data_IF_711127886520
#
_entry.id   IF_711127886520
#
_cell.length_a   1.000
_cell.length_b   1.000
_cell.length_c   1.000
_cell.angle_alpha   90.00
_cell.angle_beta   90.00
_cell.angle_gamma   90.00
#
_symmetry.space_group_name_H-M   'P 1'
#
loop_
_entity.id
_entity.type
_entity.pdbx_description
1 polymer ?
#
# COMPACT_ATOMS: atom_id res chain seq x y z
N UNK A 1 19.03 -9.04 -6.17
CA UNK A 1 18.10 -8.66 -5.02
C UNK A 1 18.04 -8.29 -4.29
N UNK A 2 18.33 -7.14 -3.39
CA UNK A 2 18.02 -7.57 -1.66
C UNK A 2 16.55 -7.25 -1.27
N UNK A 3 16.41 -7.60 0.31
CA UNK A 3 15.50 -7.60 1.01
C UNK A 3 15.44 -6.49 1.91
N UNK A 4 15.03 -5.24 2.26
CA UNK A 4 15.58 -4.45 3.52
C UNK A 4 13.70 -4.74 3.82
N UNK A 5 14.12 -4.45 5.42
CA UNK A 5 13.26 -4.62 6.32
C UNK A 5 13.51 -2.90 7.02
N UNK A 6 11.67 -2.64 6.73
CA UNK A 6 11.82 -1.09 6.91
C UNK A 6 10.39 -1.21 8.28
N UNK A 7 10.81 -0.46 9.45
CA UNK A 7 10.80 -0.28 10.53
C UNK A 7 10.44 1.35 10.99
N UNK A 8 8.98 1.72 10.77
CA UNK A 8 8.75 3.30 11.09
C UNK A 8 8.52 2.69 12.85
N UNK A 9 8.77 4.23 13.68
CA UNK A 9 8.75 4.56 14.99
C UNK A 9 7.18 4.15 15.70
N UNK A 10 5.88 3.91 14.67
CA UNK A 10 4.62 3.77 14.82
C UNK A 10 3.95 2.14 14.33
N UNK A 11 5.31 1.58 14.35
CA UNK A 11 3.96 0.23 14.04
C UNK A 11 3.75 -0.59 12.86
N UNK A 12 4.38 0.65 12.06
CA UNK A 12 4.35 -0.11 10.39
C UNK A 12 5.82 -0.86 10.14
N UNK A 13 5.67 -1.78 9.63
CA UNK A 13 6.96 -2.77 9.53
C UNK A 13 6.33 -3.41 7.64
N UNK A 14 7.28 -2.81 7.15
CA UNK A 14 7.40 -3.66 5.72
C UNK A 14 8.97 -4.14 5.22
N UNK A 15 8.48 -4.73 4.56
CA UNK A 15 9.56 -5.29 3.19
C UNK A 15 9.69 -4.56 1.89
N UNK A 16 10.74 -4.13 1.57
CA UNK A 16 11.12 -3.23 0.37
C UNK A 16 11.79 -4.62 -0.51
N UNK A 17 12.09 -4.71 -1.46
CA UNK A 17 12.87 -5.07 -2.84
C UNK A 17 13.50 -4.41 -3.16
N UNK A 18 15.07 -4.31 -3.22
CA UNK A 18 15.71 -3.51 -4.44
C UNK A 18 16.87 -4.25 -5.27
N UNK A 19 18.12 -3.81 -6.15
CA UNK A 19 18.83 -3.85 -6.34
C UNK A 19 19.88 -4.04 -5.56
N UNK A 20 20.62 -5.19 -5.52
CA UNK A 20 21.80 -5.17 -4.06
C UNK A 20 22.76 -3.79 -4.78
N UNK A 21 22.48 -3.31 -5.83
CA UNK A 21 23.48 -1.88 -6.01
C UNK A 21 22.62 -1.06 -6.26
N UNK A 22 22.02 -0.63 -5.54
CA UNK A 22 20.94 0.47 -5.02
C UNK A 22 21.90 1.21 -3.98
N UNK A 23 22.39 2.72 -3.99
CA UNK A 23 22.51 4.05 -2.84
C UNK A 23 21.29 4.00 -2.01
N UNK A 24 22.24 4.19 -1.15
CA UNK A 24 21.74 4.26 0.25
C UNK A 24 19.96 5.73 -0.18
N UNK A 25 20.36 6.58 -0.63
CA UNK A 25 19.49 7.78 -1.35
C UNK A 25 18.80 7.38 -1.84
N UNK A 26 18.73 6.22 -2.93
CA UNK A 26 17.86 5.36 -4.16
C UNK A 26 16.65 4.44 -3.05
N UNK A 27 17.51 3.95 -1.57
CA UNK A 27 16.18 3.43 -0.96
C UNK A 27 15.59 4.18 -0.14
N UNK A 28 16.34 5.40 0.48
CA UNK A 28 15.47 6.02 1.17
C UNK A 28 14.93 7.07 0.36
N UNK A 29 14.62 7.79 -0.62
CA UNK A 29 13.90 7.96 -1.81
C UNK A 29 12.70 7.13 -2.22
N UNK A 30 13.52 5.96 -2.55
CA UNK A 30 11.87 4.98 -2.18
C UNK A 30 11.06 4.42 -1.22
N UNK A 31 11.93 4.60 -0.15
CA UNK A 31 10.70 4.54 1.18
C UNK A 31 10.28 5.61 1.56
N UNK A 32 10.43 6.97 1.15
CA UNK A 32 10.03 8.43 1.13
C UNK A 32 8.66 8.24 0.26
N UNK A 33 8.62 7.94 -0.95
CA UNK A 33 7.47 7.16 -1.62
C UNK A 33 6.50 6.26 -1.28
N UNK A 34 7.09 5.09 -0.72
CA UNK A 34 6.71 4.34 -0.69
C UNK A 34 5.26 4.52 0.76
N UNK A 35 5.81 5.66 1.44
CA UNK A 35 5.09 5.79 2.69
C UNK A 35 4.31 7.08 2.19
N UNK A 36 4.71 8.24 1.02
CA UNK A 36 3.85 9.01 0.73
C UNK A 36 2.48 8.35 -0.34
N UNK A 37 2.78 7.13 -0.92
CA UNK A 37 1.64 6.14 -1.30
C UNK A 37 0.63 6.01 -0.49
N UNK A 38 1.29 5.13 0.59
CA UNK A 38 0.44 4.57 1.75
C UNK A 38 -0.04 5.84 2.23
N UNK A 39 -0.05 7.18 2.47
CA UNK A 39 -0.66 8.05 3.25
C UNK A 39 -1.99 8.40 2.49
N UNK A 40 -1.17 8.52 1.25
CA UNK A 40 -2.19 8.87 -0.25
C UNK A 40 -3.71 7.84 0.04
N UNK A 41 -3.48 6.56 -0.21
CA UNK A 41 -4.73 5.59 -0.22
C UNK A 41 -5.23 5.61 1.16
N UNK A 42 -4.38 5.99 2.02
CA UNK A 42 -5.29 5.81 3.36
C UNK A 42 -6.36 7.33 3.74
N UNK A 43 -5.96 8.59 3.13
CA UNK A 43 -6.39 9.71 2.82
C UNK A 43 -7.48 9.24 1.72
N UNK A 44 -7.60 8.60 0.63
CA UNK A 44 -8.32 8.43 -0.56
C UNK A 44 -9.56 7.62 0.02
N UNK A 45 -8.69 6.40 0.38
CA UNK A 45 -10.14 5.64 0.91
C UNK A 45 -10.93 6.32 2.24
N UNK A 46 -10.26 6.71 3.38
CA UNK A 46 -10.98 7.72 3.99
C UNK A 46 -12.26 8.67 3.70
N UNK A 47 -12.00 9.61 2.70
CA UNK A 47 -12.17 10.72 1.69
C UNK A 47 -13.39 9.55 1.01
N UNK A 48 -13.02 8.94 0.63
CA UNK A 48 -14.03 8.13 -0.43
C UNK A 48 -15.00 7.54 0.00
N UNK A 49 -14.69 6.88 1.46
CA UNK A 49 -15.93 5.90 1.91
C UNK A 49 -16.88 7.08 2.61
N UNK A 50 -15.84 8.12 3.53
CA UNK A 50 -17.51 9.36 4.11
C UNK A 50 -18.61 9.86 2.77
N UNK A 51 -17.92 9.47 1.50
CA UNK A 51 -18.53 10.78 0.35
C UNK A 51 -19.29 9.89 -0.12
N UNK A 52 -19.29 8.93 -0.72
CA UNK A 52 -19.60 8.12 -1.97
C UNK A 52 -20.68 6.90 -0.70
N UNK A 53 -19.97 6.53 -0.01
CA UNK A 53 -20.43 5.23 0.91
C UNK A 53 -21.25 5.58 2.01
N UNK A 54 -21.23 6.83 2.55
CA UNK A 54 -22.03 7.36 3.20
C UNK A 54 -23.38 8.03 2.59
N UNK A 55 -23.87 7.79 1.75
CA UNK A 55 -24.64 8.87 0.66
C UNK A 55 -25.33 7.92 0.32
N UNK A 56 -26.39 7.33 0.91
CA UNK A 56 -27.46 6.34 0.61
C UNK A 56 -28.02 6.82 -0.89
N UNK A 57 -28.32 8.04 -1.39
CA UNK A 57 -28.73 8.48 -2.83
C UNK A 57 -27.66 7.72 -3.73
N UNK A 58 -26.43 7.83 -3.75
CA UNK A 58 -25.17 7.29 -4.29
C UNK A 58 -25.20 5.76 -4.64
N UNK A 59 -25.10 5.21 -3.59
CA UNK A 59 -25.57 3.75 -3.19
C UNK A 59 -26.81 3.01 -4.11
N UNK A 60 -27.55 3.78 -4.27
CA UNK A 60 -29.02 3.62 -4.12
C UNK A 60 -29.07 3.49 -6.31
N UNK A 61 -28.35 4.33 -6.80
CA UNK A 61 -28.35 4.97 -7.59
C UNK A 61 -27.15 4.26 -8.63
N UNK A 62 -26.21 3.63 -8.02
CA UNK A 62 -25.09 2.86 -8.42
C UNK A 62 -24.59 1.58 -8.10
N UNK A 63 -25.37 0.99 -7.17
CA UNK A 63 -25.33 -0.22 -6.32
C UNK A 63 -23.82 -0.76 -6.71
N UNK A 64 -23.61 -1.50 -7.86
CA UNK A 64 -22.58 -2.17 -8.79
C UNK A 64 -21.06 -1.24 -8.52
N UNK A 65 -21.25 0.16 -8.81
CA UNK A 65 -19.76 0.89 -8.50
C UNK A 65 -19.54 1.08 -7.30
N UNK A 66 -20.77 1.59 -6.51
CA UNK A 66 -20.28 1.39 -4.92
C UNK A 66 -19.57 0.11 -4.40
N UNK A 67 -19.84 -0.95 -4.64
CA UNK A 67 -19.69 -2.10 -4.57
C UNK A 67 -18.04 -2.66 -4.82
N UNK A 68 -17.76 -1.82 -6.28
CA UNK A 68 -16.59 -2.17 -6.98
C UNK A 68 -15.59 -0.72 -6.44
N UNK A 69 -16.00 0.33 -6.03
CA UNK A 69 -15.24 1.15 -5.20
C UNK A 69 -14.70 0.55 -4.28
N UNK A 70 -15.56 0.34 -3.34
CA UNK A 70 -15.44 -0.38 -1.80
C UNK A 70 -14.17 -1.43 -2.13
N UNK A 71 -14.76 -2.43 -2.82
CA UNK A 71 -13.48 -3.46 -2.79
C UNK A 71 -12.24 -3.02 -2.97
N UNK A 72 -12.18 -2.33 -4.13
CA UNK A 72 -10.63 -1.46 -4.37
C UNK A 72 -9.97 -0.91 -3.51
N UNK A 73 -10.91 0.09 -3.04
CA UNK A 73 -10.02 0.57 -1.62
C UNK A 73 -9.54 -0.02 -0.41
N UNK A 74 -10.45 -1.34 -0.34
CA UNK A 74 -10.27 -2.51 1.03
C UNK A 74 -9.52 -3.07 0.13
N UNK A 75 -8.89 -3.48 -1.06
CA UNK A 75 -7.83 -4.42 -1.87
C UNK A 75 -6.49 -3.31 -1.39
N UNK A 76 -6.29 -2.14 -2.14
CA UNK A 76 -5.88 -1.00 -2.01
C UNK A 76 -4.87 -0.46 -0.85
N UNK A 77 -5.94 -0.81 1.06
CA UNK A 77 -5.60 -0.77 1.61
C UNK A 77 -4.82 -2.19 1.91
N UNK A 78 -6.08 -2.78 2.34
CA UNK A 78 -4.64 -3.94 2.60
C UNK A 78 -3.44 -4.62 1.99
N UNK A 79 -3.28 -4.08 0.73
CA UNK A 79 -2.01 -3.56 0.57
C UNK A 79 -1.08 -2.59 0.98
N UNK A 80 -1.78 -1.54 1.30
CA UNK A 80 -0.75 -0.13 1.71
C UNK A 80 -0.21 -0.61 3.27
N UNK A 81 -1.08 -1.42 3.93
CA UNK A 81 -1.07 -1.72 5.36
C UNK A 81 -0.10 -3.14 5.42
N UNK A 82 0.33 -4.22 4.53
CA UNK A 82 0.84 -4.87 4.43
C UNK A 82 2.34 -4.68 5.46
N UNK A 83 1.52 -5.52 6.45
CA UNK A 83 3.04 -5.35 7.68
C UNK A 83 3.60 -6.14 7.54
N UNK A 84 5.22 -6.25 7.48
CA UNK A 84 6.09 -7.35 7.94
C UNK A 84 5.55 -9.22 8.72
N UNK A 85 5.70 -10.03 8.47
CA UNK A 85 5.32 -11.05 9.18
C UNK A 85 6.42 -11.01 10.71
N UNK A 86 5.92 -11.62 11.81
CA UNK A 86 6.70 -11.55 12.52
C UNK A 86 7.61 -12.27 12.56
N UNK A 87 8.84 -12.15 13.45
CA UNK A 87 9.65 -12.78 13.13
C UNK A 87 9.61 -14.19 12.95
N UNK A 88 10.09 -15.46 12.52
CA UNK A 88 10.24 -16.74 12.72
C UNK A 88 10.66 -16.99 14.24
N UNK A 89 10.01 -17.63 15.69
CA UNK A 89 10.57 -18.10 16.55
C UNK A 89 12.15 -18.44 16.79
N UNK A 90 12.71 -17.96 17.35
CA UNK A 90 14.03 -18.21 17.67
C UNK A 90 14.17 -20.20 17.39
N UNK A 91 14.53 -20.44 16.32
CA UNK A 91 15.46 -22.26 16.64
C UNK A 91 15.71 -22.56 17.98
N UNK A 92 15.01 -23.87 18.42
CA UNK A 92 15.76 -24.65 19.53
C UNK A 92 17.16 -24.42 19.52
N UNK A 93 18.05 -24.30 20.68
CA UNK A 93 19.26 -24.25 20.43
C UNK A 93 20.08 -25.47 19.47
N UNK A 94 19.42 -26.57 19.07
CA UNK A 94 19.94 -28.11 19.03
C UNK A 94 19.73 -27.99 17.36
N UNK A 95 20.60 -27.93 16.52
CA UNK A 95 20.98 -28.42 15.28
C UNK A 95 21.59 -27.64 14.18
N UNK A 96 22.81 -27.29 14.10
CA UNK A 96 23.18 -25.97 13.70
C UNK A 96 23.68 -26.93 12.24
N UNK A 97 22.91 -27.44 11.78
CA UNK A 97 23.06 -28.34 10.19
C UNK A 97 21.43 -28.16 8.82
N UNK A 98 20.32 -27.26 9.82
CA UNK A 98 19.45 -27.09 9.11
C UNK A 98 18.63 -25.84 8.78
N UNK A 99 19.46 -24.63 9.09
CA UNK A 99 19.63 -23.59 8.92
C UNK A 99 19.04 -22.92 7.29
N UNK A 100 20.25 -23.76 6.27
CA UNK A 100 19.58 -23.27 4.81
C UNK A 100 17.94 -23.48 4.44
N UNK A 101 17.34 -25.13 4.67
CA UNK A 101 16.45 -25.16 4.03
C UNK A 101 15.14 -24.40 5.17
N UNK A 102 15.27 -23.77 5.98
CA UNK A 102 14.64 -23.03 6.89
C UNK A 102 14.19 -21.50 6.37
N UNK A 103 15.64 -20.93 5.90
CA UNK A 103 15.53 -19.75 5.48
C UNK A 103 15.03 -19.88 4.16
N UNK A 104 15.17 -20.77 3.15
CA UNK A 104 14.99 -20.78 1.78
C UNK A 104 13.57 -20.98 1.53
N UNK A 105 12.50 -21.30 2.74
CA UNK A 105 11.04 -21.74 3.07
C UNK A 105 10.25 -20.18 3.61
N UNK A 106 10.89 -19.79 4.39
CA UNK A 106 10.23 -18.38 4.99
C UNK A 106 10.72 -17.13 3.85
N UNK A 107 12.13 -17.34 3.17
CA UNK A 107 12.11 -16.22 2.01
C UNK A 107 11.02 -16.67 0.86
N UNK A 108 10.99 -17.79 0.66
CA UNK A 108 10.05 -18.17 -0.21
C UNK A 108 8.17 -17.77 0.51
N UNK A 109 7.82 -17.65 1.29
CA UNK A 109 6.71 -17.24 2.04
C UNK A 109 6.70 -15.67 1.61
N UNK A 110 8.03 -15.00 2.32
CA UNK A 110 8.55 -13.27 2.14
C UNK A 110 8.09 -13.05 1.06
N UNK A 111 8.58 -13.82 -0.91
CA UNK A 111 8.38 -13.58 -1.88
C UNK A 111 7.16 -13.82 -2.23
N UNK A 112 6.31 -14.60 -2.03
CA UNK A 112 4.38 -14.63 -2.31
C UNK A 112 4.11 -14.20 -2.04
N UNK A 113 4.47 -13.18 -1.11
CA UNK A 113 2.84 -12.35 -0.28
C UNK A 113 3.49 -10.63 0.30
N UNK A 114 4.70 -10.38 0.45
CA UNK A 114 4.71 -9.54 1.34
C UNK A 114 5.72 -8.02 1.04
N UNK A 115 5.74 -8.07 -0.19
CA UNK A 115 6.55 -6.58 -0.57
C UNK A 115 5.94 -5.15 -0.97
N UNK A 116 5.86 -4.32 -0.29
CA UNK A 116 5.44 -3.07 -0.43
C UNK A 116 6.11 -2.56 -1.83
N UNK A 117 5.61 -2.10 -3.02
CA UNK A 117 6.04 -1.73 -3.92
C UNK A 117 5.78 -0.34 -4.70
N UNK A 118 6.34 0.60 -4.58
CA UNK A 118 6.30 1.94 -5.27
C UNK A 118 5.26 1.65 -6.27
N UNK A 119 5.48 0.67 -7.09
CA UNK A 119 4.53 0.78 -8.76
C UNK A 119 3.48 0.24 -8.21
N UNK A 120 3.57 -0.94 -7.21
CA UNK A 120 1.54 -1.64 -7.30
C UNK A 120 1.46 -0.49 -6.70
N UNK A 121 1.24 0.11 -5.47
CA UNK A 121 0.67 1.25 -4.69
C UNK A 121 0.18 2.09 -5.54
N UNK A 122 1.27 2.93 -6.56
CA UNK A 122 0.40 3.59 -7.85
C UNK A 122 -0.51 3.13 -8.65
N UNK A 123 -0.49 1.59 -8.80
CA UNK A 123 -1.51 0.73 -9.60
C UNK A 123 -2.72 1.01 -8.98
N UNK A 124 -2.71 0.59 -7.66
CA UNK A 124 -3.91 0.96 -6.76
C UNK A 124 -4.41 2.02 -6.85
N UNK A 125 -3.38 3.28 -6.74
CA UNK A 125 -4.44 4.58 -6.45
C UNK A 125 -4.77 4.39 -8.08
N UNK A 126 -4.24 4.57 -9.09
CA UNK A 126 -5.10 4.70 -10.64
C UNK A 126 -6.17 3.60 -11.07
N UNK A 127 -6.15 2.57 -10.38
CA UNK A 127 -7.27 1.75 -9.96
C UNK A 127 -8.62 2.47 -9.55
N UNK A 128 -8.48 3.20 -8.41
CA UNK A 128 -9.24 3.85 -7.52
C UNK A 128 -9.60 5.18 -8.18
N UNK A 129 -8.58 5.61 -8.73
CA UNK A 129 -9.19 6.55 -9.77
C UNK A 129 -10.02 6.80 -10.79
N UNK A 130 -9.88 5.66 -11.91
CA UNK A 130 -10.19 4.77 -12.70
C UNK A 130 -12.09 4.04 -11.88
N UNK A 131 -12.16 3.86 -11.05
CA UNK A 131 -13.48 4.24 -10.58
C UNK A 131 -14.05 5.01 -10.20
N UNK A 132 -13.33 5.89 -9.57
CA UNK A 132 -14.23 7.46 -9.18
C UNK A 132 -14.56 7.91 -10.71
N UNK A 133 -13.69 8.06 -11.45
CA UNK A 133 -13.75 8.82 -13.15
C UNK A 133 -15.31 8.12 -13.45
N UNK A 134 -15.56 6.22 -13.81
CA UNK A 134 -16.12 5.49 -13.46
C UNK A 134 -17.49 6.26 -13.08
N UNK A 135 -17.90 6.79 -11.72
CA UNK A 135 -19.00 6.64 -11.06
C UNK A 135 -19.23 8.12 -11.11
N UNK A 136 -19.04 8.86 -11.69
CA UNK A 136 -19.47 10.01 -11.99
C UNK A 136 -18.83 11.02 -10.46
N UNK A 137 -17.86 10.57 -9.82
CA UNK A 137 -17.99 11.25 -8.21
C UNK A 137 -16.69 12.44 -8.76
N UNK A 138 -16.42 12.45 -10.06
CA UNK A 138 -15.82 13.66 -10.48
C UNK A 138 -16.87 14.59 -10.31
N UNK A 139 -17.90 14.63 -10.92
CA UNK A 139 -18.69 15.91 -10.40
C UNK A 139 -18.70 16.25 -9.15
N UNK A 140 -18.40 15.60 -8.06
CA UNK A 140 -18.47 16.26 -6.54
C UNK A 140 -16.28 17.20 -6.65
N UNK A 141 -16.57 17.88 -7.33
CA UNK A 141 -15.68 18.79 -7.43
C UNK A 141 -14.81 19.50 -6.32
N UNK A 142 -15.56 19.44 -5.38
CA UNK A 142 -14.96 19.74 -3.96
C UNK A 142 -13.88 19.12 -3.42
N UNK A 143 -13.69 18.09 -4.16
CA UNK A 143 -12.56 16.93 -3.00
C UNK A 143 -10.83 17.42 -3.46
N UNK A 144 -10.86 17.80 -4.68
CA UNK A 144 -9.60 18.24 -5.18
C UNK A 144 -9.34 16.63 -5.43
N UNK A 145 -9.66 15.72 -5.74
CA UNK A 145 -9.32 14.60 -6.05
C UNK A 145 -8.11 14.65 -7.40
N UNK A 146 -8.23 15.99 -8.31
CA UNK A 146 -7.11 15.73 -9.06
C UNK A 146 -5.82 16.08 -8.68
N UNK A 147 -5.45 16.70 -7.45
CA UNK A 147 -4.66 16.85 -6.93
C UNK A 147 -3.83 15.57 -5.99
N UNK A 148 -4.84 15.07 -5.69
CA UNK A 148 -4.43 13.43 -4.79
C UNK A 148 -3.91 12.74 -6.29
N UNK A 149 -4.28 12.49 -7.75
CA UNK A 149 -4.25 11.88 -8.78
C UNK A 149 -2.59 12.38 -9.36
N UNK A 150 -2.83 13.50 -9.57
CA UNK A 150 -1.91 14.20 -10.23
C UNK A 150 -0.08 14.34 -9.95
N UNK A 151 0.15 13.69 -8.84
CA UNK A 151 1.43 12.69 -8.52
C UNK A 151 2.21 14.46 -7.87
N UNK A 152 1.70 15.38 -7.73
CA UNK A 152 2.37 16.45 -6.99
C UNK A 152 2.83 16.21 -5.72
N UNK A 153 3.55 15.78 -5.36
CA UNK A 153 4.49 15.69 -3.58
C UNK A 153 4.45 17.42 -3.06
N UNK A 154 3.04 17.22 -2.62
CA UNK A 154 3.36 18.59 -1.64
C UNK A 154 3.50 18.33 -0.22
N UNK A 155 4.77 17.62 -0.13
CA UNK A 155 5.24 17.64 1.27
C UNK A 155 4.46 19.13 2.04
N UNK A 156 3.62 18.92 2.85
CA UNK A 156 3.49 20.21 3.57
C UNK A 156 3.74 19.04 5.16
N UNK A 157 4.80 19.37 5.68
CA UNK A 157 5.14 19.02 6.64
C UNK A 157 5.04 20.65 7.68
N UNK A 158 3.93 20.13 8.60
CA UNK A 158 3.81 21.38 9.53
C UNK A 158 3.71 20.52 11.29
#
# INVERSE_FOLDING_TARGET
>A
MVVVHVQAAESEEFLYECPSSSTIDEIADSMCDIATLQSKIHTLSRLLRRRALMDDAFRESYPDVALALERTLSEAEVYASKVSPPPPPPPPLELHRSTSYKRDLYWDQVQYKRFLSPHALRAHIKSIEKEVKGSQLMSLSDLNLSQFFSGTSSVYIT
#
